data_IF_721670767197
#
_entry.id   IF_721670767197
#
_cell.length_a   1.000
_cell.length_b   1.000
_cell.length_c   1.000
_cell.angle_alpha   90.00
_cell.angle_beta   90.00
_cell.angle_gamma   90.00
#
_symmetry.space_group_name_H-M   'P 1'
#
loop_
_entity.id
_entity.type
_entity.pdbx_description
1 polymer ?
#
# COMPACT_ATOMS: atom_id res chain seq x y z
N UNK A 1 -16.19 8.76 7.42
CA UNK A 1 -16.42 7.71 7.48
C UNK A 1 -18.13 7.48 7.03
N UNK A 2 -18.16 6.53 6.30
CA UNK A 2 -19.89 5.92 5.76
C UNK A 2 -20.26 5.32 6.32
N UNK A 3 -21.61 5.38 7.40
CA UNK A 3 -22.04 4.11 7.98
C UNK A 3 -23.39 3.78 6.61
N UNK A 4 -23.25 2.31 6.10
CA UNK A 4 -24.62 1.41 5.87
C UNK A 4 -25.27 0.70 6.95
N UNK A 5 -26.74 0.91 7.26
CA UNK A 5 -27.60 0.96 7.85
C UNK A 5 -29.08 -0.05 7.60
N UNK A 6 -29.09 -1.41 7.50
CA UNK A 6 -30.46 -1.52 7.00
C UNK A 6 -31.53 -1.18 8.31
N UNK A 7 -32.64 -0.12 7.82
CA UNK A 7 -34.06 0.21 8.27
C UNK A 7 -34.83 -0.51 8.24
N UNK A 8 -34.99 -1.79 7.62
CA UNK A 8 -35.64 -2.70 7.71
C UNK A 8 -35.92 -3.87 8.58
N UNK A 9 -37.00 -4.65 8.08
CA UNK A 9 -37.42 -5.56 9.30
C UNK A 9 -36.65 -6.65 8.68
N UNK A 10 -36.62 -6.47 7.55
CA UNK A 10 -36.29 -8.36 6.11
C UNK A 10 -34.70 -7.87 6.03
N UNK A 11 -34.42 -8.87 6.23
CA UNK A 11 -32.33 -9.21 5.38
C UNK A 11 -32.02 -8.09 4.20
N UNK A 12 -31.09 -7.44 4.32
CA UNK A 12 -31.06 -6.44 2.93
C UNK A 12 -29.35 -7.35 3.10
N UNK A 13 -29.06 -6.96 1.92
CA UNK A 13 -27.81 -6.95 1.26
C UNK A 13 -27.12 -6.11 0.64
N UNK A 14 -25.74 -5.40 0.82
CA UNK A 14 -24.43 -4.88 0.38
C UNK A 14 -23.68 -5.54 -0.22
N UNK A 15 -22.94 -4.88 -0.87
CA UNK A 15 -21.72 -5.40 -1.85
C UNK A 15 -20.73 -4.24 -1.85
N UNK A 16 -19.80 -4.78 -1.12
CA UNK A 16 -18.15 -3.60 -1.41
C UNK A 16 -17.56 -4.51 -2.18
N UNK A 17 -16.31 -3.39 -2.83
CA UNK A 17 -15.57 -3.91 -3.62
C UNK A 17 -14.19 -2.55 -3.85
N UNK A 18 -12.70 -3.50 -3.60
CA UNK A 18 -11.82 -2.77 -3.88
C UNK A 18 -11.57 -2.04 -5.26
N UNK A 19 -10.63 -1.47 -5.64
CA UNK A 19 -10.91 -0.31 -6.86
C UNK A 19 -10.00 -0.76 -7.52
N UNK A 20 -9.11 -2.01 -7.04
CA UNK A 20 -8.39 -3.11 -8.35
C UNK A 20 -8.83 -4.39 -8.11
N UNK A 21 -7.78 -5.21 -8.89
CA UNK A 21 -7.71 -6.49 -8.93
C UNK A 21 -7.11 -7.67 -7.49
N UNK A 22 -8.09 -8.40 -6.61
CA UNK A 22 -7.81 -9.44 -5.72
C UNK A 22 -8.27 -9.63 -5.10
N UNK A 23 -8.09 -9.89 -3.72
CA UNK A 23 -8.49 -11.00 -2.91
C UNK A 23 -9.35 -10.07 -1.46
N UNK A 24 -10.94 -10.43 -1.02
CA UNK A 24 -10.95 -10.29 0.67
C UNK A 24 -11.07 -10.97 1.17
N UNK A 25 -10.06 -10.52 2.26
CA UNK A 25 -10.47 -11.40 3.82
C UNK A 25 -10.87 -11.21 4.69
N UNK A 26 -11.82 -11.85 5.26
CA UNK A 26 -12.59 -11.35 6.70
C UNK A 26 -12.14 -12.24 7.57
N UNK A 27 -11.98 -11.15 8.45
CA UNK A 27 -11.11 -11.36 9.63
C UNK A 27 -11.96 -11.11 11.03
N UNK A 28 -12.35 -11.79 11.88
CA UNK A 28 -13.13 -11.85 12.70
C UNK A 28 -12.14 -11.06 13.87
N UNK A 29 -12.21 -10.14 14.71
CA UNK A 29 -11.61 -9.40 15.39
C UNK A 29 -10.99 -10.49 16.77
N UNK A 30 -12.07 -10.90 16.97
CA UNK A 30 -12.07 -11.59 18.77
C UNK A 30 -11.07 -12.82 18.13
N UNK A 31 -10.53 -13.51 17.24
CA UNK A 31 -9.55 -14.61 16.45
C UNK A 31 -8.00 -13.46 16.78
N UNK A 32 -8.49 -12.41 16.14
CA UNK A 32 -7.09 -11.26 16.30
C UNK A 32 -6.85 -10.71 17.65
N UNK A 33 -7.33 -11.34 18.92
CA UNK A 33 -7.10 -10.54 20.23
C UNK A 33 -7.68 -8.97 20.24
N UNK A 34 -8.55 -8.57 19.61
CA UNK A 34 -9.36 -7.87 19.89
C UNK A 34 -8.60 -6.65 18.90
N UNK A 35 -7.55 -6.89 18.37
CA UNK A 35 -7.02 -5.87 17.31
C UNK A 35 -6.15 -6.22 16.31
N UNK A 36 -6.34 -5.59 15.34
CA UNK A 36 -5.49 -5.52 13.73
C UNK A 36 -4.98 -4.28 13.39
N UNK A 37 -3.50 -4.77 12.94
CA UNK A 37 -2.94 -3.37 12.17
C UNK A 37 -3.47 -3.67 10.57
N UNK A 38 -3.47 -2.84 9.98
CA UNK A 38 -3.79 -2.97 8.36
C UNK A 38 -3.11 -1.86 7.73
N UNK A 39 -2.67 -2.14 6.15
CA UNK A 39 -2.13 -0.53 5.58
C UNK A 39 -3.90 0.00 5.34
N UNK A 40 -3.60 1.74 5.27
CA UNK A 40 -4.86 2.28 4.92
C UNK A 40 -5.81 1.50 4.01
N UNK A 41 -4.98 1.53 2.38
CA UNK A 41 -5.56 1.05 1.35
C UNK A 41 -6.41 -0.36 1.26
N UNK A 42 -5.51 -0.94 2.41
CA UNK A 42 -6.47 -2.42 2.71
C UNK A 42 -7.68 -2.57 2.81
N UNK A 43 -8.16 -1.47 3.65
CA UNK A 43 -8.99 -1.64 5.08
C UNK A 43 -10.33 -1.54 3.70
N UNK A 44 -11.39 -2.35 3.99
CA UNK A 44 -12.79 -2.51 3.03
C UNK A 44 -13.75 -1.79 3.54
N UNK A 45 -13.95 -2.53 4.44
CA UNK A 45 -15.46 -2.47 5.60
C UNK A 45 -15.35 -3.38 7.01
N UNK A 46 -15.77 -2.79 8.06
CA UNK A 46 -16.46 -3.19 9.39
C UNK A 46 -17.25 -3.56 9.52
N UNK A 47 -17.81 -4.03 10.79
CA UNK A 47 -18.62 -3.93 11.78
C UNK A 47 -18.88 -2.57 12.05
N UNK A 48 -20.34 -2.48 12.86
CA UNK A 48 -20.31 -1.11 13.25
C UNK A 48 -20.09 -1.59 14.85
N UNK A 49 -19.26 -0.48 14.89
CA UNK A 49 -18.42 -0.22 16.77
C UNK A 49 -16.99 -0.62 16.14
N UNK A 50 -16.65 -0.74 15.10
CA UNK A 50 -15.01 -1.36 15.09
C UNK A 50 -14.17 0.27 15.50
N UNK A 51 -13.71 0.38 15.77
CA UNK A 51 -12.82 1.71 16.18
C UNK A 51 -11.76 2.05 15.38
N UNK A 52 -11.41 2.42 14.61
CA UNK A 52 -10.40 2.53 13.35
C UNK A 52 -9.18 3.99 13.88
N UNK A 53 -8.12 3.95 14.20
CA UNK A 53 -7.28 5.08 14.55
C UNK A 53 -5.79 4.73 13.59
N UNK A 54 -5.36 5.76 13.57
CA UNK A 54 -3.87 5.74 12.75
C UNK A 54 -2.62 5.55 14.12
N UNK A 55 -1.79 4.62 13.46
CA UNK A 55 -1.08 3.96 14.72
C UNK A 55 0.32 4.33 13.66
N UNK A 56 0.63 4.54 12.42
CA UNK A 56 1.64 4.99 11.91
C UNK A 56 1.39 5.82 11.03
N UNK A 57 2.20 6.63 10.48
CA UNK A 57 2.02 7.54 9.52
C UNK A 57 3.68 8.08 8.61
N UNK A 58 4.28 7.48 7.76
CA UNK A 58 5.93 7.67 7.36
C UNK A 58 5.46 8.06 5.61
N UNK A 59 5.48 9.95 5.21
CA UNK A 59 6.21 10.31 4.13
C UNK A 59 7.46 9.27 3.34
N UNK A 60 7.23 8.55 2.65
CA UNK A 60 8.26 7.88 2.17
C UNK A 60 8.27 7.99 0.18
N UNK A 61 8.51 9.40 0.55
CA UNK A 61 9.84 10.10 -0.76
C UNK A 61 8.01 10.52 -1.57
N UNK A 62 8.14 11.12 -2.97
CA UNK A 62 7.36 11.22 -4.00
C UNK A 62 7.02 10.34 -4.96
N UNK A 63 5.86 9.62 -4.28
CA UNK A 63 5.59 8.08 -4.91
C UNK A 63 4.10 7.68 -4.83
N UNK A 64 3.24 7.25 -5.15
CA UNK A 64 1.69 6.77 -5.75
C UNK A 64 1.17 6.03 -4.43
N UNK A 65 1.49 6.45 -2.92
CA UNK A 65 0.76 6.26 -1.97
C UNK A 65 -0.36 7.55 -1.72
N UNK A 66 -0.64 8.27 -3.25
CA UNK A 66 -1.92 9.03 -2.40
C UNK A 66 -1.26 10.51 -2.38
N UNK A 67 -0.10 10.66 -1.76
CA UNK A 67 0.59 11.85 -1.74
C UNK A 67 0.82 11.89 0.42
N UNK A 68 -0.29 11.07 0.67
CA UNK A 68 -0.19 10.91 2.21
C UNK A 68 1.16 9.84 2.75
N UNK A 69 1.62 8.79 1.47
CA UNK A 69 2.62 8.40 2.16
C UNK A 69 2.47 6.96 2.89
N UNK A 70 3.13 6.17 3.77
CA UNK A 70 2.65 4.97 4.35
C UNK A 70 1.80 5.34 5.43
N UNK A 71 0.45 4.68 5.34
CA UNK A 71 -0.32 4.86 6.55
C UNK A 71 -0.51 3.57 7.19
N UNK A 72 -0.69 3.18 8.30
CA UNK A 72 -1.06 1.91 9.07
C UNK A 72 -2.61 2.57 9.83
N UNK A 73 -3.17 1.85 10.10
CA UNK A 73 -4.38 2.01 10.72
C UNK A 73 -4.61 0.57 11.80
N UNK A 74 -4.87 0.74 12.77
CA UNK A 74 -5.49 0.23 14.09
C UNK A 74 -7.09 -0.11 14.20
N UNK A 75 -7.22 -1.23 13.94
CA UNK A 75 -9.02 -1.93 13.51
C UNK A 75 -9.01 -2.55 15.41
N UNK A 76 -9.79 -1.76 16.34
CA UNK A 76 -9.83 -2.81 17.27
C UNK A 76 -11.58 -2.53 17.47
N UNK A 77 -11.81 -3.57 18.05
CA UNK A 77 -13.67 -4.16 18.57
C UNK A 77 -13.84 -5.69 18.74
N UNK A 78 -14.68 -6.00 18.56
CA UNK A 78 -14.89 -7.69 18.47
C UNK A 78 -16.02 -8.11 17.60
N UNK A 79 -15.95 -7.14 16.25
CA UNK A 79 -16.69 -7.59 15.19
C UNK A 79 -16.10 -7.96 13.96
N UNK A 80 -16.60 -8.51 13.01
CA UNK A 80 -16.06 -8.85 11.78
C UNK A 80 -15.52 -7.48 10.70
N UNK A 81 -13.90 -8.07 10.53
CA UNK A 81 -13.59 -6.11 9.70
C UNK A 81 -13.12 -7.61 8.11
N UNK A 82 -13.21 -6.79 7.13
CA UNK A 82 -12.99 -6.82 5.86
C UNK A 82 -11.58 -6.14 4.89
N UNK A 83 -10.67 -6.96 5.04
CA UNK A 83 -9.35 -6.13 4.07
C UNK A 83 -9.26 -7.01 2.91
N UNK A 84 -8.80 -6.24 2.06
CA UNK A 84 -8.29 -6.29 0.59
C UNK A 84 -6.66 -6.57 0.21
N UNK A 85 -6.70 -7.23 0.02
CA UNK A 85 -4.90 -7.82 -0.80
C UNK A 85 -4.89 -7.98 -2.74
N UNK A 86 -4.50 -7.28 -3.14
CA UNK A 86 -4.22 -6.81 -4.44
C UNK A 86 -3.25 -8.17 -5.09
N UNK A 87 -3.63 -8.80 -6.02
CA UNK A 87 -3.64 -9.92 -6.61
C UNK A 87 -3.98 -11.37 -5.42
N UNK A 88 -2.70 -12.04 -5.27
CA UNK A 88 -2.92 -13.18 -4.43
C UNK A 88 -2.80 -13.02 -2.73
N UNK A 89 -3.08 -13.19 -2.03
CA UNK A 89 -2.56 -13.07 -0.41
C UNK A 89 -2.16 -14.09 0.33
N UNK A 90 -0.51 -13.66 0.80
CA UNK A 90 -0.07 -14.87 1.18
C UNK A 90 0.16 -14.73 3.07
N UNK A 91 -0.40 -15.37 3.78
CA UNK A 91 -0.92 -15.29 4.97
C UNK A 91 0.42 -16.22 5.42
N UNK A 92 1.12 -15.04 6.79
CA UNK A 92 2.51 -16.28 7.45
C UNK A 92 2.39 -15.74 8.76
N UNK A 93 2.62 -16.75 9.40
CA UNK A 93 2.59 -16.91 11.17
C UNK A 93 4.07 -17.10 11.33
N UNK A 94 4.62 -16.02 12.04
CA UNK A 94 5.72 -15.65 12.45
C UNK A 94 5.49 -15.95 14.24
N UNK A 95 6.86 -16.69 14.44
CA UNK A 95 6.94 -17.34 15.60
C UNK A 95 8.16 -16.64 16.41
N UNK A 96 8.64 -15.34 16.51
CA UNK A 96 9.44 -14.72 16.97
C UNK A 96 10.67 -14.40 15.64
N UNK A 97 10.77 -15.22 14.42
CA UNK A 97 11.41 -14.49 13.37
C UNK A 97 11.10 -13.26 12.75
N UNK A 98 12.09 -12.92 12.07
CA UNK A 98 12.17 -11.75 11.49
C UNK A 98 11.79 -11.99 10.02
N UNK A 99 10.86 -11.17 9.30
CA UNK A 99 10.76 -11.15 7.85
C UNK A 99 11.19 -9.63 7.00
N UNK A 100 11.63 -9.62 6.25
CA UNK A 100 11.90 -8.49 5.59
C UNK A 100 10.88 -8.43 4.13
N UNK A 101 10.23 -7.31 3.83
CA UNK A 101 9.08 -7.48 3.11
C UNK A 101 9.43 -6.04 2.33
N UNK A 102 8.59 -5.72 1.02
CA UNK A 102 8.49 -4.53 0.38
C UNK A 102 7.23 -3.99 1.35
N UNK A 103 7.44 -2.72 1.65
CA UNK A 103 5.97 -1.81 2.07
C UNK A 103 5.01 -1.99 1.27
N UNK A 104 4.69 -1.78 0.32
CA UNK A 104 3.96 -2.00 -0.66
C UNK A 104 3.13 -3.38 -0.48
N UNK A 105 3.91 -4.60 -0.09
CA UNK A 105 3.03 -5.99 -0.01
C UNK A 105 2.62 -5.85 1.78
N UNK A 106 2.57 -5.16 2.49
CA UNK A 106 1.78 -5.28 3.43
C UNK A 106 0.50 -5.03 3.38
N UNK A 107 -0.33 -5.81 3.60
CA UNK A 107 -2.13 -5.64 4.02
C UNK A 107 -2.42 -5.33 5.70
N UNK A 108 -2.22 -6.31 6.54
CA UNK A 108 -2.49 -6.62 8.01
C UNK A 108 -1.84 -7.16 8.67
N UNK A 109 -1.32 -7.21 9.80
CA UNK A 109 -0.88 -7.61 11.14
C UNK A 109 -1.39 -7.58 12.48
N UNK A 110 -1.05 -8.73 13.03
CA UNK A 110 -1.12 -8.67 14.28
C UNK A 110 -0.60 -7.67 15.27
N UNK A 111 -0.98 -7.48 16.41
CA UNK A 111 -0.62 -6.32 17.02
C UNK A 111 1.03 -7.24 18.03
N UNK A 112 0.92 -8.37 18.02
CA UNK A 112 2.39 -9.28 18.15
C UNK A 112 3.65 -8.68 17.53
N UNK A 113 3.83 -8.30 16.21
CA UNK A 113 4.01 -8.39 15.23
C UNK A 113 4.81 -6.48 15.12
N UNK A 114 6.32 -6.19 15.58
CA UNK A 114 6.84 -5.15 15.44
C UNK A 114 7.00 -4.58 14.00
N UNK A 115 7.34 -3.44 13.66
CA UNK A 115 7.46 -3.22 12.49
C UNK A 115 8.46 -1.78 12.52
N UNK A 116 9.27 -1.72 10.96
CA UNK A 116 10.35 -1.04 10.76
C UNK A 116 10.57 -0.56 9.50
N UNK A 117 9.99 0.85 9.32
CA UNK A 117 10.81 1.34 7.69
C UNK A 117 11.92 1.46 6.87
N UNK A 118 12.87 0.66 6.59
CA UNK A 118 14.18 1.00 5.76
C UNK A 118 13.95 1.30 4.65
N UNK A 119 14.77 2.43 4.28
CA UNK A 119 15.05 2.90 2.93
C UNK A 119 16.00 2.05 2.52
N UNK A 120 15.75 1.23 1.12
CA UNK A 120 16.83 -0.08 1.13
C UNK A 120 17.81 0.40 0.19
N UNK A 121 18.89 0.55 0.08
CA UNK A 121 20.33 0.84 -0.68
C UNK A 121 20.89 2.06 -0.62
N UNK A 122 21.98 2.32 -1.49
CA UNK A 122 22.02 3.83 -1.63
C UNK A 122 20.91 4.35 -3.00
N UNK A 123 20.97 6.08 -2.52
CA UNK A 123 20.12 6.81 -4.10
C UNK A 123 20.62 6.33 -5.46
N UNK A 124 21.96 6.35 -5.64
CA UNK A 124 21.92 5.87 -6.95
C UNK A 124 21.32 4.72 -7.42
N UNK A 125 21.24 3.29 -6.63
CA UNK A 125 20.12 2.59 -6.95
C UNK A 125 18.81 2.33 -7.12
N UNK A 126 18.30 3.58 -6.59
CA UNK A 126 17.32 3.65 -6.55
C UNK A 126 16.51 5.08 -8.39
N UNK A 127 18.11 6.01 -8.39
CA UNK A 127 17.61 6.19 -9.56
C UNK A 127 17.74 5.02 -10.89
N UNK A 128 18.39 4.50 -10.79
CA UNK A 128 18.48 3.47 -11.79
C UNK A 128 17.71 2.67 -12.13
N UNK A 129 16.89 1.76 -10.81
CA UNK A 129 16.40 0.99 -10.76
C UNK A 129 14.28 1.43 -10.91
N UNK A 130 14.29 2.84 -11.04
CA UNK A 130 12.79 3.42 -11.32
C UNK A 130 11.77 3.16 -9.81
N UNK A 131 12.10 2.56 -9.15
CA UNK A 131 11.16 1.42 -7.75
C UNK A 131 11.97 2.46 -6.72
N UNK A 132 11.53 3.29 -5.81
CA UNK A 132 11.62 3.81 -4.58
C UNK A 132 11.24 2.44 -3.47
N UNK A 133 12.50 1.49 -3.70
CA UNK A 133 11.91 0.41 -2.87
C UNK A 133 12.89 0.57 -1.42
N UNK A 134 11.42 1.07 -0.49
CA UNK A 134 11.24 1.15 0.60
C UNK A 134 11.17 -0.55 1.43
N UNK A 135 11.96 -0.98 2.70
CA UNK A 135 11.87 -2.22 2.98
C UNK A 135 11.56 -2.29 4.38
N UNK A 136 10.26 -2.93 4.81
CA UNK A 136 9.84 -3.35 5.69
C UNK A 136 10.12 -4.20 6.25
N UNK A 137 10.88 -3.95 7.83
CA UNK A 137 11.14 -5.63 8.57
C UNK A 137 9.87 -5.62 9.80
N UNK A 138 9.00 -6.78 9.73
CA UNK A 138 8.36 -7.64 10.35
C UNK A 138 8.99 -8.58 11.18
N UNK A 139 8.70 -8.19 12.70
CA UNK A 139 9.30 -9.19 13.35
C UNK A 139 8.86 -9.43 14.64
N UNK A 140 8.37 -10.49 15.21
CA UNK A 140 7.38 -11.21 16.46
C UNK A 140 6.43 -12.19 16.50
N UNK A 141 5.86 -13.00 17.01
CA UNK A 141 4.38 -13.69 17.08
C UNK A 141 2.99 -13.06 16.90
N UNK A 142 2.67 -13.82 15.76
CA UNK A 142 1.45 -13.51 15.11
C UNK A 142 1.23 -13.76 13.77
N UNK A 143 0.04 -13.55 13.02
CA UNK A 143 -0.26 -13.24 12.17
C UNK A 143 0.32 -12.36 10.76
N UNK A 144 0.59 -12.35 9.81
CA UNK A 144 0.86 -11.52 8.72
C UNK A 144 0.33 -11.39 7.17
N UNK A 145 -0.62 -10.49 6.60
CA UNK A 145 -0.81 -10.98 5.36
C UNK A 145 -0.04 -10.18 4.72
N UNK A 146 0.07 -10.74 3.41
CA UNK A 146 0.76 -9.95 2.22
C UNK A 146 0.24 -10.07 1.19
N UNK A 147 0.27 -8.98 0.08
CA UNK A 147 -0.48 -9.07 -1.31
C UNK A 147 0.83 -9.10 -2.18
N UNK A 148 0.78 -9.87 -3.47
CA UNK A 148 1.85 -9.57 -4.72
C UNK A 148 1.58 -9.04 -5.44
N UNK A 149 0.19 -8.09 -5.36
CA UNK A 149 0.22 -7.08 -7.28
C UNK A 149 -0.11 -5.75 -5.74
N UNK A 150 0.96 -4.93 -5.23
CA UNK A 150 0.40 -3.58 -4.39
C UNK A 150 -0.26 -2.70 -5.32
N UNK A 151 -1.14 -1.86 -5.20
CA UNK A 151 -1.50 -1.11 -6.07
C UNK A 151 -0.83 0.09 -6.42
N UNK A 152 0.37 0.51 -5.40
CA UNK A 152 1.45 1.26 -5.89
C UNK A 152 1.93 0.83 -7.01
N UNK A 153 2.32 -0.17 -6.88
CA UNK A 153 3.57 -1.18 -7.78
C UNK A 153 2.61 -0.98 -9.18
N UNK A 154 1.56 -1.56 -8.93
CA UNK A 154 0.79 -1.47 -10.54
C UNK A 154 0.75 0.19 -11.03
N UNK A 155 0.34 1.10 -10.10
CA UNK A 155 -0.10 2.54 -11.12
C UNK A 155 1.18 2.93 -11.12
N UNK A 156 2.36 3.09 -10.40
CA UNK A 156 3.44 3.28 -11.05
C UNK A 156 4.53 2.48 -12.15
N UNK A 157 4.01 1.30 -12.66
CA UNK A 157 4.51 0.74 -14.08
C UNK A 157 3.28 1.39 -14.82
N UNK A 158 2.02 1.74 -14.91
CA UNK A 158 1.42 2.25 -15.72
C UNK A 158 1.27 3.57 -15.83
N UNK A 159 2.38 3.93 -15.34
CA UNK A 159 2.22 5.79 -15.48
C UNK A 159 3.67 5.65 -16.22
N UNK A 160 4.60 4.39 -15.70
CA UNK A 160 6.17 4.33 -16.52
C UNK A 160 5.47 4.22 -17.89
N UNK A 161 4.64 3.40 -18.35
CA UNK A 161 4.05 2.95 -19.62
C UNK A 161 3.67 3.60 -20.23
N UNK A 162 2.63 4.75 -19.77
CA UNK A 162 1.75 5.17 -20.27
C UNK A 162 2.71 6.29 -21.17
N UNK A 163 2.08 6.31 -22.53
CA UNK A 163 2.46 7.38 -23.46
C UNK A 163 2.77 8.69 -22.93
N UNK A 164 3.96 9.07 -23.02
CA UNK A 164 4.21 10.59 -22.28
C UNK A 164 2.95 11.56 -23.66
N UNK A 165 1.77 12.11 -23.12
CA UNK A 165 0.61 12.65 -24.07
C UNK A 165 0.96 14.31 -23.54
N UNK A 166 2.26 14.24 -24.56
CA UNK A 166 2.93 15.87 -24.86
C UNK A 166 4.18 15.89 -25.27
N UNK A 167 4.05 15.84 -26.24
CA UNK A 167 4.55 15.79 -27.57
C UNK A 167 5.73 16.83 -27.31
N UNK A 168 7.34 16.20 -26.99
CA UNK A 168 8.08 17.49 -27.66
C UNK A 168 8.92 16.64 -28.94
N UNK A 169 8.72 17.18 -29.95
CA UNK A 169 9.14 16.69 -31.53
C UNK A 169 10.88 16.64 -31.08
N UNK A 170 10.97 15.32 -31.29
CA UNK A 170 12.18 15.21 -31.65
C UNK A 170 12.99 16.16 -32.39
N UNK A 171 13.47 17.66 -31.90
CA UNK A 171 14.03 18.70 -31.99
C UNK A 171 15.37 18.39 -32.35
N UNK A 172 15.73 17.47 -33.61
CA UNK A 172 17.48 17.11 -33.49
C UNK A 172 18.38 18.42 -33.91
N UNK A 173 17.41 19.50 -33.61
CA UNK A 173 18.54 21.38 -34.14
C UNK A 173 18.98 21.63 -32.56
N UNK A 174 18.70 20.90 -31.52
CA UNK A 174 18.28 21.76 -29.94
C UNK A 174 20.42 21.50 -29.74
N UNK A 175 20.81 20.45 -29.93
CA UNK A 175 22.50 20.10 -29.50
C UNK A 175 23.40 20.89 -31.04
N UNK A 176 22.95 21.41 -32.08
CA UNK A 176 23.41 22.12 -32.71
C UNK A 176 23.66 23.90 -32.82
N UNK A 177 22.57 23.76 -32.05
CA UNK A 177 21.71 25.40 -31.59
C UNK A 177 23.33 25.98 -30.47
N UNK A 178 23.76 24.77 -29.63
CA UNK A 178 24.24 24.72 -28.55
C UNK A 178 25.58 24.88 -28.78
N UNK A 179 26.24 24.76 -30.23
CA UNK A 179 27.58 24.51 -30.60
C UNK A 179 27.60 25.94 -31.37
N UNK A 180 26.71 26.38 -31.89
CA UNK A 180 26.83 27.64 -32.86
C UNK A 180 27.00 28.91 -31.84
N UNK A 181 26.56 29.22 -30.70
CA UNK A 181 27.05 30.07 -29.84
C UNK A 181 28.61 30.03 -28.91
N UNK A 182 29.02 29.28 -29.23
CA UNK A 182 30.69 28.96 -29.15
C UNK A 182 31.32 29.10 -29.75
N UNK A 183 31.38 29.41 -30.98
CA UNK A 183 32.32 29.74 -32.34
C UNK A 183 31.86 31.15 -32.65
N UNK A 184 31.46 32.08 -32.09
CA UNK A 184 31.01 33.13 -32.65
C UNK A 184 31.36 34.46 -31.37
N UNK A 185 32.73 33.63 -30.92
CA UNK A 185 33.88 34.86 -30.08
C UNK A 185 35.14 34.89 -30.46
#
# INVERSE_FOLDING_TARGET
MTHFTNMSEVKRRLAFAAPYPGKIIAIDLDEARGELICQKDAFLAAALGTEISITFNKKLGAGLFGGEGFILQRLRGDGMVFIHAGGTIIEKRLQGQKLLVDTGCIVAFETGINYDIQRAGNLKSMLFGGEGLFLATLQGTGRVWLQSLPFSRLADRILASAPSQGGKGADEGSVIRGLSGLLQQ
#
